data_IF_092870918739
#
_entry.id   IF_092870918739
#
_cell.length_a   1.000
_cell.length_b   1.000
_cell.length_c   1.000
_cell.angle_alpha   90.00
_cell.angle_beta   90.00
_cell.angle_gamma   90.00
#
_symmetry.space_group_name_H-M   'P 1'
#
loop_
_entity.id
_entity.type
_entity.pdbx_description
1 polymer ?
#
# COMPACT_ATOMS: atom_id res chain seq x y z
N UNK A 1 25.76 -4.15 6.16
CA UNK A 1 24.06 -4.33 6.31
C UNK A 1 23.07 -3.17 5.53
N UNK A 2 22.48 -3.47 4.57
CA UNK A 2 22.13 -2.67 3.90
C UNK A 2 20.88 -2.34 4.74
N UNK A 3 21.11 -0.74 4.45
CA UNK A 3 20.15 -0.22 5.16
C UNK A 3 18.16 -0.52 5.00
N UNK A 4 17.26 -0.13 5.36
CA UNK A 4 16.41 -0.93 5.25
C UNK A 4 15.64 -0.02 4.08
N UNK A 5 14.95 -0.97 3.44
CA UNK A 5 14.57 -1.05 1.84
C UNK A 5 12.66 0.16 2.33
N UNK A 6 12.20 0.05 3.50
CA UNK A 6 11.12 -0.13 3.31
C UNK A 6 10.45 1.34 3.24
N UNK A 7 11.24 2.39 3.79
CA UNK A 7 11.20 3.88 3.37
C UNK A 7 11.40 4.22 2.32
N UNK A 8 12.41 3.82 1.74
CA UNK A 8 12.85 4.26 0.14
C UNK A 8 11.33 3.62 -0.65
N UNK A 9 11.23 2.11 -0.31
CA UNK A 9 10.12 1.71 -1.76
C UNK A 9 9.02 2.60 -1.19
N UNK A 10 8.25 2.87 0.28
CA UNK A 10 7.09 3.81 0.99
C UNK A 10 7.22 4.82 0.24
N UNK A 11 8.25 5.55 0.10
CA UNK A 11 8.29 6.93 -0.68
C UNK A 11 8.07 7.04 -2.04
N UNK A 12 8.73 6.12 -2.52
CA UNK A 12 8.83 6.02 -4.35
C UNK A 12 6.81 5.73 -4.39
N UNK A 13 6.54 4.85 -4.07
CA UNK A 13 5.04 4.82 -4.17
C UNK A 13 3.88 6.04 -3.53
N UNK A 14 4.51 6.55 -2.39
CA UNK A 14 3.77 7.94 -2.25
C UNK A 14 4.22 8.52 -3.44
N UNK A 15 5.16 9.01 -3.83
CA UNK A 15 5.57 9.97 -4.56
C UNK A 15 4.60 9.40 -5.82
N UNK A 16 4.77 8.68 -6.51
CA UNK A 16 3.89 8.17 -7.92
C UNK A 16 2.30 8.25 -7.22
N UNK A 17 2.13 7.92 -6.55
CA UNK A 17 0.46 7.98 -6.16
C UNK A 17 0.45 9.59 -6.04
N UNK A 18 0.76 10.65 -5.91
CA UNK A 18 0.73 12.30 -5.28
C UNK A 18 1.15 12.86 -7.04
N UNK A 19 2.27 12.31 -7.69
CA UNK A 19 2.24 12.89 -9.08
C UNK A 19 1.54 12.05 -9.84
N UNK A 20 0.93 11.32 -9.49
CA UNK A 20 -0.49 11.08 -11.10
C UNK A 20 -1.58 11.58 -9.99
N UNK A 21 -1.65 12.27 -9.03
CA UNK A 21 -3.09 13.48 -8.61
C UNK A 21 -2.61 14.35 -9.53
N UNK A 22 -1.47 14.55 -9.10
CA UNK A 22 -1.42 16.27 -9.30
C UNK A 22 -1.05 17.04 -10.60
N UNK A 23 0.32 15.66 -10.90
CA UNK A 23 0.86 15.62 -12.34
C UNK A 23 -0.42 15.52 -13.44
N UNK A 24 -1.15 14.20 -13.50
CA UNK A 24 -1.45 13.62 -14.34
C UNK A 24 -2.98 13.86 -14.34
N UNK A 25 -3.52 14.78 -13.22
CA UNK A 25 -4.74 15.37 -12.88
C UNK A 25 -5.95 13.72 -12.50
N UNK A 26 -5.21 12.97 -12.31
CA UNK A 26 -6.55 11.57 -12.18
C UNK A 26 -7.13 11.43 -10.73
N UNK A 27 -8.07 11.41 -10.60
CA UNK A 27 -8.69 10.99 -9.08
C UNK A 27 -7.82 10.37 -8.17
N UNK A 28 -8.66 10.06 -6.93
CA UNK A 28 -7.63 9.07 -6.25
C UNK A 28 -7.77 7.69 -6.25
N UNK A 29 -8.78 7.35 -6.60
CA UNK A 29 -9.14 5.77 -7.26
C UNK A 29 -8.23 5.68 -8.80
N UNK A 30 -7.96 6.81 -9.63
CA UNK A 30 -7.36 6.41 -10.63
C UNK A 30 -6.01 6.45 -10.69
N UNK A 31 -5.55 6.87 -9.35
CA UNK A 31 -4.00 6.94 -9.10
C UNK A 31 -3.86 5.90 -8.45
N UNK A 32 -4.39 5.18 -7.69
CA UNK A 32 -4.37 4.29 -6.76
C UNK A 32 -4.41 2.58 -7.70
N UNK A 33 -4.97 2.83 -9.21
CA UNK A 33 -5.12 1.84 -9.80
C UNK A 33 -3.88 1.68 -10.88
N UNK A 34 -2.86 2.98 -11.40
CA UNK A 34 -2.09 3.54 -11.72
C UNK A 34 -0.70 3.13 -10.97
N UNK A 35 -0.65 2.89 -9.88
CA UNK A 35 0.18 2.52 -9.04
C UNK A 35 0.42 1.49 -8.69
N UNK A 36 -1.08 0.56 -9.21
CA UNK A 36 -0.30 -0.97 -8.77
C UNK A 36 -0.39 -1.63 -10.51
N UNK A 37 -0.38 -0.88 -11.03
CA UNK A 37 -0.35 -1.20 -12.40
C UNK A 37 1.50 -0.51 -12.25
N UNK A 38 1.91 0.47 -11.71
CA UNK A 38 3.35 0.77 -11.84
C UNK A 38 4.37 0.01 -10.98
N UNK A 39 4.34 -0.43 -10.06
CA UNK A 39 4.80 -1.78 -9.06
C UNK A 39 4.38 -3.09 -8.90
N UNK A 40 3.55 -2.98 -10.18
CA UNK A 40 3.66 -4.70 -10.53
C UNK A 40 4.78 -6.04 -10.03
N UNK A 41 5.74 -5.09 -10.39
CA UNK A 41 6.97 -6.18 -9.78
C UNK A 41 7.54 -6.36 -8.50
N UNK A 42 6.92 -5.26 -7.56
CA UNK A 42 6.93 -5.18 -6.04
C UNK A 42 5.58 -6.26 -5.99
N UNK A 43 4.74 -6.60 -6.23
CA UNK A 43 3.33 -6.85 -6.43
C UNK A 43 3.31 -8.26 -6.98
N UNK A 44 4.51 -8.72 -7.93
CA UNK A 44 4.65 -10.70 -8.28
C UNK A 44 4.43 -11.06 -7.01
N UNK A 45 5.23 -10.75 -6.13
CA UNK A 45 5.62 -11.65 -5.23
C UNK A 45 4.79 -11.14 -4.02
N UNK A 46 4.69 -12.40 -2.58
CA UNK A 46 3.97 -12.83 -1.40
C UNK A 46 4.43 -11.68 -0.59
N UNK A 47 5.55 -11.21 -0.21
CA UNK A 47 6.26 -10.45 0.53
C UNK A 47 6.25 -9.47 0.83
N UNK A 48 6.88 -8.87 1.89
CA UNK A 48 6.99 -7.51 2.62
C UNK A 48 6.96 -6.25 1.41
N UNK A 49 7.68 -6.11 0.43
CA UNK A 49 7.32 -4.98 -0.70
C UNK A 49 5.88 -5.31 -1.48
N UNK A 50 5.43 -6.29 -1.40
CA UNK A 50 3.72 -6.15 -2.01
C UNK A 50 2.93 -5.35 -0.82
N UNK A 51 3.01 -6.23 0.17
CA UNK A 51 2.28 -5.55 1.15
C UNK A 51 2.65 -4.08 1.79
N UNK A 52 3.88 -3.32 1.37
CA UNK A 52 4.21 -2.08 1.41
C UNK A 52 3.62 -1.29 0.40
N UNK A 53 3.78 -2.10 -0.88
CA UNK A 53 2.76 -1.41 -1.79
C UNK A 53 1.36 -1.20 -2.05
N UNK A 54 0.56 -2.38 -1.23
CA UNK A 54 -0.89 -2.51 -0.86
C UNK A 54 -1.15 -1.43 -0.16
N UNK A 55 -0.82 -1.45 1.39
CA UNK A 55 -0.63 -1.06 2.56
C UNK A 55 -0.54 0.70 2.14
N UNK A 56 0.25 1.08 1.44
CA UNK A 56 0.63 2.85 1.04
C UNK A 56 -0.79 3.18 0.38
N UNK A 57 -0.80 2.43 -0.70
CA UNK A 57 -1.73 2.41 -1.88
C UNK A 57 -3.12 2.87 -1.13
N UNK A 58 -3.73 1.80 -0.44
CA UNK A 58 -4.69 1.66 -0.16
C UNK A 58 -5.43 2.20 1.13
N UNK A 59 -4.60 2.58 1.80
CA UNK A 59 -4.44 3.53 2.99
C UNK A 59 -4.62 5.22 2.61
N UNK A 60 -4.45 5.48 1.65
CA UNK A 60 -4.44 6.54 0.98
C UNK A 60 -6.25 6.76 0.54
N UNK A 61 -6.52 5.95 0.16
CA UNK A 61 -8.01 5.54 -0.63
C UNK A 61 -8.90 5.60 1.03
N UNK A 62 -8.40 4.85 2.06
CA UNK A 62 -9.02 4.82 3.16
C UNK A 62 -9.16 5.90 3.93
N UNK A 63 -8.12 7.02 3.64
CA UNK A 63 -8.40 8.68 4.41
C UNK A 63 -8.82 9.51 3.72
N UNK A 64 -8.89 9.38 1.85
CA UNK A 64 -9.37 10.35 1.35
C UNK A 64 -10.81 10.23 0.47
N UNK A 65 -10.86 8.97 0.45
CA UNK A 65 -12.14 8.57 -0.49
C UNK A 65 -12.25 7.32 -0.41
N UNK A 66 -13.10 6.86 0.96
CA UNK A 66 -12.92 5.52 1.34
C UNK A 66 -14.56 4.94 0.61
N UNK A 67 -14.69 5.90 -0.63
CA UNK A 67 -16.00 5.32 -1.22
C UNK A 67 -15.06 4.31 -2.38
N UNK A 68 -14.53 5.28 -2.76
CA UNK A 68 -13.41 4.78 -3.75
C UNK A 68 -12.32 3.37 -3.61
N UNK A 69 -12.35 3.02 -2.27
CA UNK A 69 -11.77 1.89 -1.64
C UNK A 69 -12.57 0.71 -1.89
N UNK A 70 -13.72 0.69 -1.64
CA UNK A 70 -14.67 -0.76 -2.26
C UNK A 70 -14.26 -1.28 -3.72
N UNK A 71 -14.14 -0.30 -4.34
CA UNK A 71 -13.60 -0.61 -5.84
C UNK A 71 -12.12 -1.96 -5.98
N UNK A 72 -11.08 -1.88 -5.13
CA UNK A 72 -9.92 -2.36 -4.53
C UNK A 72 -10.37 -3.76 -3.64
N UNK A 73 -11.36 -4.27 -4.24
CA UNK A 73 -11.78 -5.39 -2.79
C UNK A 73 -10.89 -6.52 -2.89
N UNK A 74 -10.48 -7.25 -3.98
CA UNK A 74 -9.61 -7.88 -4.52
C UNK A 74 -7.75 -7.54 -3.55
N UNK A 75 -7.69 -6.29 -3.89
CA UNK A 75 -6.57 -5.84 -3.43
C UNK A 75 -6.17 -5.60 -1.59
N UNK A 76 -7.61 -5.46 -1.16
CA UNK A 76 -7.52 -5.15 0.00
C UNK A 76 -8.07 -6.98 0.49
N UNK A 77 -8.18 -7.69 0.09
CA UNK A 77 -8.33 -9.24 0.25
C UNK A 77 -6.57 -9.82 0.45
N UNK A 78 -6.00 -9.49 -0.95
CA UNK A 78 -4.27 -9.71 -1.01
C UNK A 78 -3.79 -9.43 0.36
N UNK A 79 -3.94 -7.78 0.43
CA UNK A 79 -2.99 -7.52 1.75
C UNK A 79 -3.59 -7.90 2.84
N UNK A 80 -4.67 -8.51 3.24
CA UNK A 80 -4.88 -9.06 4.51
C UNK A 80 -4.02 -10.24 4.33
N UNK A 81 -4.19 -11.18 3.56
CA UNK A 81 -3.78 -12.67 3.11
C UNK A 81 -2.27 -12.54 3.33
N UNK A 82 -1.51 -11.19 2.80
CA UNK A 82 -0.51 -11.11 2.84
C UNK A 82 0.46 -10.80 4.26
N UNK A 83 -0.84 -9.77 4.83
CA UNK A 83 -0.16 -9.16 6.39
C UNK A 83 -0.16 -10.46 7.19
N UNK A 84 -1.08 -11.15 7.46
CA UNK A 84 -1.29 -12.55 8.23
C UNK A 84 0.24 -13.48 8.25
N UNK A 85 0.34 -12.98 7.21
CA UNK A 85 1.90 -14.13 7.11
C UNK A 85 3.51 -13.74 7.80
N UNK A 86 4.12 -14.60 8.83
CA UNK A 86 5.06 -13.92 9.36
C UNK A 86 6.14 -13.24 8.92
N UNK A 87 6.29 -13.85 7.68
CA UNK A 87 7.68 -13.39 6.37
C UNK A 87 7.49 -11.85 5.97
N UNK A 88 6.62 -11.14 6.07
CA UNK A 88 6.23 -10.09 5.53
C UNK A 88 7.20 -8.96 6.60
N UNK A 89 7.00 -9.81 7.63
CA UNK A 89 7.55 -8.28 8.56
C UNK A 89 8.95 -8.77 9.22
N UNK A 90 9.67 -9.51 8.22
CA UNK A 90 10.92 -9.92 8.85
C UNK A 90 11.58 -8.90 7.81
N UNK A 91 12.70 -8.38 8.76
CA UNK A 91 13.68 -7.15 8.48
C UNK A 91 13.25 -6.26 8.59
N UNK A 92 12.25 -5.99 8.94
CA UNK A 92 11.38 -4.45 9.61
C UNK A 92 11.80 -4.10 10.61
N UNK A 93 12.26 -2.44 11.05
CA UNK A 93 12.17 -2.61 12.78
C UNK A 93 10.97 -2.19 13.39
N UNK A 94 11.14 -1.58 14.43
CA UNK A 94 10.05 -1.48 15.56
C UNK A 94 9.19 -0.57 14.42
N UNK A 95 9.27 0.48 14.50
CA UNK A 95 9.10 2.08 13.60
C UNK A 95 8.49 1.75 12.38
N UNK A 96 9.08 0.76 11.45
CA UNK A 96 7.96 0.75 10.73
C UNK A 96 7.54 -0.42 10.51
N UNK A 97 7.56 -1.22 11.44
CA UNK A 97 5.97 -2.46 11.41
C UNK A 97 5.04 -1.57 11.70
N UNK A 98 5.88 -0.76 13.10
CA UNK A 98 4.51 0.14 13.97
C UNK A 98 3.38 1.16 12.36
N UNK A 99 4.54 1.76 11.50
CA UNK A 99 4.08 2.46 10.74
C UNK A 99 2.86 1.47 9.57
N UNK A 100 3.57 0.60 8.85
CA UNK A 100 2.84 -0.13 7.92
C UNK A 100 1.61 -1.04 9.03
N UNK A 101 2.22 -1.34 9.90
CA UNK A 101 0.65 -1.69 10.60
C UNK A 101 -0.87 -1.14 10.56
N UNK A 102 -0.12 0.30 10.71
CA UNK A 102 -1.27 1.58 10.80
C UNK A 102 -2.08 1.46 9.71
N UNK A 103 -1.26 1.46 8.37
CA UNK A 103 -1.48 1.64 6.80
C UNK A 103 -2.69 0.68 6.74
N UNK A 104 -1.97 -0.48 7.25
CA UNK A 104 -2.79 -2.03 7.13
C UNK A 104 -4.43 -2.14 7.76
N UNK A 105 -3.69 -1.51 8.79
CA UNK A 105 -5.50 -1.45 9.87
C UNK A 105 -6.03 -0.06 8.92
N UNK A 106 -6.02 0.94 9.13
CA UNK A 106 -6.81 1.66 8.47
C UNK A 106 -7.69 1.07 7.07
N UNK A 107 -6.82 0.77 5.79
CA UNK A 107 -7.28 0.15 5.10
C UNK A 107 -8.21 -1.13 5.36
N UNK A 108 -8.28 -1.77 6.38
CA UNK A 108 -9.38 -2.78 6.25
C UNK A 108 -9.99 -2.47 6.79
N UNK A 109 -10.10 -1.53 8.55
CA UNK A 109 -11.29 -0.75 9.02
C UNK A 109 -12.25 -0.03 7.98
N UNK A 110 -11.76 0.71 6.72
CA UNK A 110 -12.26 1.80 6.21
C UNK A 110 -12.75 0.56 4.99
N UNK A 111 -12.52 -0.58 4.28
CA UNK A 111 -12.78 -1.48 3.45
C UNK A 111 -14.00 -2.51 3.54
N UNK A 112 -14.33 -2.56 4.77
CA UNK A 112 -15.06 -3.70 5.51
C UNK A 112 -16.18 -2.91 5.60
N UNK A 113 -16.70 -1.18 5.05
CA UNK A 113 -17.56 -0.67 5.22
C UNK A 113 -18.17 -0.26 4.04
#
# INVERSE_FOLDING_TARGET
MKASNYYALRCAVVEAFWDAVAGEKLTLGQAAGRCLVEFTSELAGHGRDALVVLSVVLSRLARYEPTALRRFGPELKRMQEISEKPGCWRGLDASEKARMREDVRLALEKGAV
#
